data_IF_668885988193
#
_entry.id   IF_668885988193
#
_cell.length_a   1.000
_cell.length_b   1.000
_cell.length_c   1.000
_cell.angle_alpha   90.00
_cell.angle_beta   90.00
_cell.angle_gamma   90.00
#
_symmetry.space_group_name_H-M   'P 1'
#
loop_
_entity.id
_entity.type
_entity.pdbx_description
1 polymer ?
#
# COMPACT_ATOMS: atom_id res chain seq x y z
N UNK A 1 -10.11 37.03 11.99
CA UNK A 1 -11.14 36.17 12.40
C UNK A 1 -11.00 34.72 11.22
N UNK A 2 -10.03 33.84 11.94
CA UNK A 2 -10.01 32.64 11.49
C UNK A 2 -11.39 31.83 11.24
N UNK A 3 -11.91 31.56 9.84
CA UNK A 3 -13.33 30.98 9.54
C UNK A 3 -13.40 29.48 10.36
N UNK A 4 -14.28 28.96 10.53
CA UNK A 4 -15.28 28.21 10.97
C UNK A 4 -14.61 26.61 10.32
N UNK A 5 -13.58 25.75 10.96
CA UNK A 5 -12.62 24.36 10.58
C UNK A 5 -14.29 23.72 10.35
N UNK A 6 -14.40 23.72 8.81
CA UNK A 6 -15.05 22.58 8.74
C UNK A 6 -15.31 21.39 8.79
N UNK A 7 -16.08 20.46 8.53
CA UNK A 7 -16.29 18.99 9.27
C UNK A 7 -14.81 18.59 8.35
N UNK A 8 -13.87 17.81 9.29
CA UNK A 8 -13.10 16.65 9.20
C UNK A 8 -12.99 16.42 7.89
N UNK A 9 -11.74 16.28 6.82
CA UNK A 9 -12.24 15.80 5.56
C UNK A 9 -11.57 14.08 5.74
N UNK A 10 -13.32 13.39 5.36
CA UNK A 10 -12.77 11.92 5.02
C UNK A 10 -12.31 11.46 4.40
N UNK A 11 -11.61 12.07 2.85
CA UNK A 11 -11.21 11.58 1.64
C UNK A 11 -9.96 12.62 1.71
N UNK A 12 -8.74 11.85 1.00
CA UNK A 12 -8.06 12.71 0.38
C UNK A 12 -8.37 13.67 -1.27
N UNK A 13 -7.36 14.65 -1.46
CA UNK A 13 -8.04 14.74 -3.09
C UNK A 13 -7.45 14.25 -4.20
N UNK A 14 -6.04 13.78 -3.68
CA UNK A 14 -4.95 12.64 -4.51
C UNK A 14 -4.42 12.24 -3.61
N UNK A 15 -3.96 11.03 -4.34
CA UNK A 15 -3.49 9.46 -3.89
C UNK A 15 -2.20 9.08 -4.83
N UNK A 16 -1.11 9.52 -4.10
CA UNK A 16 0.39 8.98 -4.65
C UNK A 16 0.36 7.21 -4.21
N UNK A 17 1.03 7.00 -5.85
CA UNK A 17 0.97 5.78 -5.59
C UNK A 17 2.22 5.45 -6.44
N UNK A 18 3.07 4.33 -5.72
CA UNK A 18 4.05 3.69 -6.56
C UNK A 18 3.76 2.89 -8.19
N UNK A 19 5.11 2.81 -8.99
CA UNK A 19 4.70 2.43 -10.19
C UNK A 19 3.57 0.91 -10.54
N UNK A 20 4.15 0.11 -9.62
CA UNK A 20 3.29 -1.57 -8.91
C UNK A 20 1.55 -1.35 -8.83
N UNK A 21 1.47 -0.14 -8.67
CA UNK A 21 0.01 0.43 -8.61
C UNK A 21 -0.52 0.65 -10.03
N UNK A 22 0.40 0.86 -11.12
CA UNK A 22 -0.45 1.05 -12.65
C UNK A 22 -1.21 0.27 -13.62
N UNK A 23 -2.38 0.14 -12.70
CA UNK A 23 -3.25 -0.99 -13.16
C UNK A 23 -4.64 0.30 -13.86
N UNK A 24 -5.53 0.50 -14.15
CA UNK A 24 -6.73 0.98 -14.77
C UNK A 24 -7.71 0.43 -13.47
N UNK A 25 -7.99 -0.83 -12.93
CA UNK A 25 -8.94 -0.97 -11.90
C UNK A 25 -8.78 0.29 -10.61
N UNK A 26 -6.90 0.28 -10.51
CA UNK A 26 -7.19 1.68 -8.74
C UNK A 26 -7.42 2.59 -9.71
N UNK A 27 -7.08 2.26 -11.01
CA UNK A 27 -7.16 4.17 -11.66
C UNK A 27 -8.69 4.94 -11.16
N UNK A 28 -9.39 3.98 -11.77
CA UNK A 28 -10.96 3.54 -11.86
C UNK A 28 -11.90 3.97 -10.36
N UNK A 29 -10.99 2.39 -9.62
CA UNK A 29 -11.75 2.78 -8.18
C UNK A 29 -11.09 4.35 -7.19
N UNK A 30 -10.11 4.91 -7.64
CA UNK A 30 -10.20 6.21 -6.96
C UNK A 30 -10.90 7.33 -7.66
N UNK A 31 -11.18 7.20 -8.78
CA UNK A 31 -12.06 8.04 -9.54
C UNK A 31 -13.33 8.07 -9.10
N UNK A 32 -14.37 6.98 -9.07
CA UNK A 32 -15.29 6.54 -8.59
C UNK A 32 -15.28 7.03 -6.76
N UNK A 33 -14.26 7.27 -6.25
CA UNK A 33 -14.06 7.76 -4.58
C UNK A 33 -14.36 9.40 -5.06
N UNK A 34 -14.10 9.65 -5.83
CA UNK A 34 -13.65 11.26 -6.03
C UNK A 34 -12.26 11.61 -5.71
N UNK A 35 -11.03 10.63 -5.59
CA UNK A 35 -10.01 11.04 -5.57
C UNK A 35 -8.87 10.81 -6.89
N UNK A 36 -8.19 11.88 -6.76
CA UNK A 36 -7.08 11.97 -7.91
C UNK A 36 -6.21 11.01 -8.15
N UNK A 37 -5.90 10.22 -8.79
CA UNK A 37 -5.01 9.11 -8.50
C UNK A 37 -3.61 9.70 -8.92
N UNK A 38 -2.96 9.43 -8.46
CA UNK A 38 -1.37 10.31 -9.05
C UNK A 38 -0.50 8.87 -9.04
N UNK A 39 -0.93 8.33 -10.06
CA UNK A 39 0.16 6.89 -9.98
C UNK A 39 1.44 7.07 -10.97
N UNK A 40 2.59 6.46 -10.48
CA UNK A 40 3.80 6.71 -11.88
C UNK A 40 3.48 5.52 -12.50
N UNK A 41 3.76 6.48 -13.81
CA UNK A 41 3.34 5.16 -14.92
C UNK A 41 4.65 4.08 -14.93
N UNK A 42 4.37 2.80 -15.72
CA UNK A 42 4.90 1.66 -15.80
C UNK A 42 5.66 2.17 -16.97
N UNK A 43 7.32 1.94 -17.19
CA UNK A 43 8.03 2.46 -18.15
C UNK A 43 8.48 3.78 -18.57
N UNK A 44 7.94 4.49 -18.05
CA UNK A 44 8.08 6.35 -18.49
C UNK A 44 9.24 6.71 -17.14
N UNK A 45 10.23 7.73 -17.75
CA UNK A 45 11.18 8.03 -16.68
C UNK A 45 10.63 8.73 -15.42
N UNK A 46 10.87 8.87 -14.29
CA UNK A 46 10.42 9.23 -12.96
C UNK A 46 9.97 10.70 -13.22
N UNK A 47 8.69 11.13 -13.12
CA UNK A 47 7.85 12.42 -13.60
C UNK A 47 6.99 12.60 -12.48
N UNK A 48 6.39 11.42 -11.75
CA UNK A 48 5.21 12.19 -10.93
C UNK A 48 5.39 12.97 -9.69
N UNK A 49 6.50 13.26 -9.29
CA UNK A 49 7.35 13.77 -8.00
C UNK A 49 7.27 12.80 -6.65
N UNK A 50 6.58 11.65 -6.80
CA UNK A 50 6.99 10.64 -6.10
C UNK A 50 8.15 10.30 -5.19
N UNK A 51 9.43 10.65 -5.67
CA UNK A 51 10.19 10.34 -5.02
C UNK A 51 10.46 11.27 -3.70
N UNK A 52 10.21 12.87 -3.49
CA UNK A 52 9.75 13.69 -2.32
C UNK A 52 8.87 12.80 -1.41
N UNK A 53 7.93 12.40 -1.82
CA UNK A 53 6.59 12.52 -1.31
C UNK A 53 6.94 10.70 -0.33
N UNK A 54 7.38 9.90 -0.98
CA UNK A 54 7.86 8.50 -1.05
C UNK A 54 8.52 8.50 0.23
N UNK A 55 9.35 9.37 0.64
CA UNK A 55 10.50 9.08 1.83
C UNK A 55 9.34 9.18 3.20
N UNK A 56 8.83 9.90 3.28
CA UNK A 56 7.52 9.67 4.90
C UNK A 56 6.71 8.40 4.18
N UNK A 57 6.44 8.08 3.57
CA UNK A 57 5.94 6.25 3.58
C UNK A 57 7.11 5.63 3.95
N UNK A 58 8.20 5.67 3.19
CA UNK A 58 9.18 4.64 3.65
C UNK A 58 9.57 4.73 4.71
N UNK A 59 9.82 5.81 5.36
CA UNK A 59 9.84 6.41 7.22
C UNK A 59 8.95 5.84 7.96
N UNK A 60 7.56 5.67 7.62
CA UNK A 60 6.97 5.03 8.49
C UNK A 60 7.10 3.83 8.70
N UNK A 61 7.25 2.99 7.14
CA UNK A 61 7.35 1.66 7.09
C UNK A 61 8.52 1.21 7.99
N UNK A 62 9.55 1.90 7.88
CA UNK A 62 10.78 1.52 8.84
C UNK A 62 10.61 1.65 10.60
N UNK A 63 9.90 2.61 10.67
CA UNK A 63 9.34 2.29 11.93
C UNK A 63 8.26 1.42 12.82
N UNK A 64 7.89 1.13 11.69
CA UNK A 64 6.70 -0.19 11.60
C UNK A 64 7.29 -1.24 11.76
N UNK A 65 8.29 -1.39 11.05
CA UNK A 65 9.50 -2.33 11.24
C UNK A 65 10.67 -2.76 12.13
N UNK A 66 10.29 -1.69 13.22
CA UNK A 66 10.88 -1.87 14.18
C UNK A 66 10.45 -2.58 15.56
N UNK A 67 9.33 -2.61 15.44
CA UNK A 67 8.47 -3.32 16.18
C UNK A 67 8.41 -4.89 15.34
N UNK A 68 9.26 -5.45 16.56
CA UNK A 68 9.68 -6.99 16.03
C UNK A 68 8.59 -7.84 15.63
N UNK A 69 7.36 -8.03 16.50
CA UNK A 69 5.80 -8.76 17.14
C UNK A 69 5.18 -8.23 15.54
N UNK A 70 5.18 -7.26 15.01
CA UNK A 70 3.81 -6.78 13.87
C UNK A 70 4.74 -7.35 12.79
N UNK A 71 6.30 -7.43 12.67
CA UNK A 71 7.28 -7.82 11.68
C UNK A 71 7.19 -8.77 11.51
N UNK A 72 6.86 -9.75 12.01
CA UNK A 72 7.13 -11.63 11.89
C UNK A 72 6.48 -12.17 12.88
N UNK A 73 6.00 -13.10 12.19
CA UNK A 73 4.15 -13.99 12.90
C UNK A 73 4.98 -15.45 13.02
N UNK A 74 5.44 -15.19 14.06
CA UNK A 74 5.99 -16.71 14.80
C UNK A 74 4.94 -18.26 15.07
N UNK A 75 3.77 -17.46 15.59
CA UNK A 75 2.72 -18.87 15.36
C UNK A 75 2.48 -19.76 14.35
N UNK A 76 3.04 -20.55 14.73
CA UNK A 76 2.43 -21.37 13.67
C UNK A 76 1.21 -22.38 14.25
N UNK A 77 0.56 -22.21 13.00
CA UNK A 77 -0.78 -23.23 13.13
C UNK A 77 -0.48 -24.54 13.49
N UNK A 78 -0.79 -24.68 14.74
CA UNK A 78 -0.99 -26.28 14.78
C UNK A 78 -2.06 -27.01 13.90
N UNK A 79 -3.21 -26.18 13.77
CA UNK A 79 -4.27 -26.81 13.16
C UNK A 79 -4.41 -27.23 11.71
N UNK A 80 -2.81 -26.71 11.20
CA UNK A 80 -2.32 -26.61 9.56
C UNK A 80 -2.20 -28.45 9.14
N UNK A 81 -2.59 -29.27 9.12
CA UNK A 81 -1.70 -30.46 8.14
C UNK A 81 -0.55 -30.29 7.22
N UNK A 82 0.46 -30.76 7.79
CA UNK A 82 1.73 -30.87 6.58
C UNK A 82 0.80 -31.61 5.29
N UNK A 83 1.51 -30.46 4.03
CA UNK A 83 1.42 -31.47 3.33
C UNK A 83 2.55 -33.06 3.07
N UNK A 84 0.99 -33.96 3.24
CA UNK A 84 2.22 -35.67 3.36
C UNK A 84 2.58 -35.04 2.02
N UNK A 85 3.97 -35.61 2.25
CA UNK A 85 5.02 -36.16 1.33
C UNK A 85 4.66 -38.06 0.94
N UNK A 86 3.14 -37.65 0.14
CA UNK A 86 3.21 -39.28 -0.61
C UNK A 86 3.79 -39.30 -1.64
N UNK A 87 5.42 -40.04 -1.54
CA UNK A 87 6.12 -40.50 -2.98
C UNK A 87 4.76 -41.52 -3.69
N UNK A 88 4.64 -40.98 -4.82
CA UNK A 88 3.99 -41.76 -5.80
C UNK A 88 4.52 -43.11 -5.69
N UNK A 89 3.59 -44.23 -6.05
CA UNK A 89 3.87 -45.78 -5.73
C UNK A 89 4.32 -46.00 -7.11
N UNK A 90 5.25 -47.09 -7.30
CA UNK A 90 6.28 -47.45 -8.21
C UNK A 90 5.70 -47.99 -9.54
#
# INVERSE_FOLDING_TARGET
MAGVIGRPRCRPDALLADRGYDHDKYRRLLWARGIRPVIAERGQPHGSGLGIFRYVVERTITWLHDFRRLRIRWERRDDIPKPSSASPPA
#
